data_IF_705530543198
#
_entry.id   IF_705530543198
#
_cell.length_a   1.000
_cell.length_b   1.000
_cell.length_c   1.000
_cell.angle_alpha   90.00
_cell.angle_beta   90.00
_cell.angle_gamma   90.00
#
_symmetry.space_group_name_H-M   'P 1'
#
loop_
_entity.id
_entity.type
_entity.pdbx_description
1 polymer ?
#
# COMPACT_ATOMS: atom_id res chain seq x y z
N UNK A 1 67.38 19.99 -0.85
CA UNK A 1 67.11 18.55 -0.49
C UNK A 1 65.53 18.53 -0.16
N UNK A 2 64.55 18.63 -0.94
CA UNK A 2 62.87 18.60 -0.96
C UNK A 2 62.33 17.61 -0.89
N UNK A 3 61.53 16.90 0.71
CA UNK A 3 60.76 15.98 1.04
C UNK A 3 59.73 16.12 0.64
N UNK A 4 59.36 15.56 -0.68
CA UNK A 4 57.58 15.55 -0.61
C UNK A 4 56.94 14.22 -0.07
N UNK A 5 56.06 14.76 0.78
CA UNK A 5 55.01 13.48 1.34
C UNK A 5 53.86 13.31 0.16
N UNK A 6 54.02 12.63 -0.11
CA UNK A 6 52.64 12.17 -0.91
C UNK A 6 51.67 11.68 0.84
N UNK A 7 50.46 11.99 0.69
CA UNK A 7 49.15 11.76 1.77
C UNK A 7 48.30 11.06 0.79
N UNK A 8 48.83 9.30 0.90
CA UNK A 8 47.65 8.68 -0.09
C UNK A 8 46.05 9.02 1.01
N UNK A 9 45.42 9.52 0.20
CA UNK A 9 44.23 9.73 1.08
C UNK A 9 43.06 8.71 0.51
N UNK A 10 43.02 7.29 1.37
CA UNK A 10 42.08 6.39 1.44
C UNK A 10 40.63 6.86 1.71
N UNK A 11 40.25 6.31 -0.12
CA UNK A 11 38.70 6.82 -0.24
C UNK A 11 37.87 5.50 0.58
N UNK A 12 37.23 5.42 1.54
CA UNK A 12 36.38 4.59 2.56
C UNK A 12 35.15 4.58 1.65
N UNK A 13 35.25 3.42 0.52
CA UNK A 13 33.46 3.32 0.46
C UNK A 13 32.92 2.93 0.76
N UNK A 14 31.74 2.98 1.94
CA UNK A 14 30.90 2.83 2.81
C UNK A 14 30.22 2.25 1.70
N UNK A 15 29.28 0.75 1.48
CA UNK A 15 28.28 0.61 1.34
C UNK A 15 27.00 0.96 1.43
N UNK A 16 26.52 1.20 -0.14
CA UNK A 16 25.32 2.33 0.11
C UNK A 16 23.89 1.04 1.00
N UNK A 17 23.66 1.15 2.02
CA UNK A 17 22.65 0.32 2.70
C UNK A 17 21.36 0.99 2.07
N UNK A 18 21.05 -0.07 1.14
CA UNK A 18 19.64 0.48 0.56
C UNK A 18 18.51 0.60 1.75
N UNK A 19 17.96 1.83 1.34
CA UNK A 19 16.46 2.06 2.67
C UNK A 19 15.70 0.91 2.36
N UNK A 20 14.99 0.21 3.52
CA UNK A 20 14.38 -0.31 4.12
C UNK A 20 12.42 0.03 3.03
N UNK A 21 12.53 -0.96 2.25
CA UNK A 21 11.33 -0.70 1.51
C UNK A 21 9.60 -0.09 2.38
N UNK A 22 9.46 0.59 1.61
CA UNK A 22 7.85 1.23 1.81
C UNK A 22 7.07 0.05 2.49
N UNK A 23 6.90 -0.45 3.65
CA UNK A 23 5.89 -1.33 3.62
C UNK A 23 4.43 -0.54 3.42
N UNK A 24 3.49 -1.50 2.84
CA UNK A 24 1.80 -0.81 1.56
C UNK A 24 1.56 -1.85 2.30
N UNK A 25 -0.37 -1.66 2.82
CA UNK A 25 -1.60 -2.45 3.17
C UNK A 25 -2.03 -2.08 2.28
N UNK A 26 -3.09 -2.98 1.52
CA UNK A 26 -3.91 -3.12 1.11
C UNK A 26 -5.73 -3.36 1.84
N UNK A 27 -6.44 -2.01 1.24
CA UNK A 27 -8.13 -2.43 1.96
C UNK A 27 -8.59 -2.69 1.03
N UNK A 28 -9.45 -4.18 0.67
CA UNK A 28 -10.46 -4.62 0.02
C UNK A 28 -9.71 -5.32 -0.87
N UNK A 29 -9.81 -7.01 -1.02
CA UNK A 29 -9.35 -7.90 -1.85
C UNK A 29 -10.15 -8.12 -2.79
N UNK A 30 -10.48 -7.72 -3.51
CA UNK A 30 -11.85 -7.79 -4.46
C UNK A 30 -11.99 -7.38 -5.78
N UNK A 31 -10.92 -6.76 -6.01
CA UNK A 31 -10.64 -6.26 -7.61
C UNK A 31 -9.22 -7.17 -7.58
N UNK A 32 -9.17 -6.72 -9.52
CA UNK A 32 -8.22 -7.57 -10.43
C UNK A 32 -6.64 -6.54 -10.09
N UNK A 33 -7.05 -5.83 -9.54
CA UNK A 33 -6.22 -5.08 -9.00
C UNK A 33 -5.06 -4.81 -8.19
N UNK A 34 -5.50 -5.86 -6.86
CA UNK A 34 -4.89 -6.68 -5.72
C UNK A 34 -3.88 -7.34 -6.13
N UNK A 35 -4.10 -8.46 -7.19
CA UNK A 35 -2.56 -9.30 -7.46
C UNK A 35 -2.19 -8.72 -8.28
N UNK A 36 -2.57 -7.46 -8.96
CA UNK A 36 -1.40 -6.97 -10.10
C UNK A 36 -0.59 -5.83 -9.20
N UNK A 37 -1.40 -5.17 -8.30
CA UNK A 37 -0.25 -4.71 -7.50
C UNK A 37 0.50 -4.52 -7.00
N UNK A 38 0.27 -5.89 -6.01
CA UNK A 38 1.09 -7.10 -5.39
C UNK A 38 2.21 -7.58 -6.20
N UNK A 39 1.83 -7.61 -7.17
CA UNK A 39 2.99 -8.41 -8.17
C UNK A 39 4.11 -7.35 -8.41
N UNK A 40 3.47 -6.32 -8.85
CA UNK A 40 4.20 -5.51 -9.74
C UNK A 40 5.56 -4.86 -8.18
N UNK A 41 5.04 -4.92 -6.98
CA UNK A 41 5.69 -4.48 -6.05
C UNK A 41 6.81 -5.63 -5.23
N UNK A 42 6.17 -6.78 -5.08
CA UNK A 42 6.53 -7.87 -4.44
C UNK A 42 7.59 -9.05 -5.07
N UNK A 43 7.51 -9.09 -6.58
CA UNK A 43 8.22 -9.95 -7.53
C UNK A 43 9.23 -9.07 -7.70
N UNK A 44 10.33 -9.52 -7.60
CA UNK A 44 11.81 -8.83 -8.10
C UNK A 44 12.35 -9.59 -9.42
N UNK A 45 11.32 -10.83 -9.64
CA UNK A 45 12.23 -11.49 -10.87
C UNK A 45 11.31 -10.57 -12.42
N UNK A 46 10.54 -10.12 -12.15
CA UNK A 46 9.50 -9.65 -12.96
C UNK A 46 10.16 -8.06 -14.20
N UNK A 47 10.10 -7.84 -14.96
CA UNK A 47 10.54 -6.63 -15.89
C UNK A 47 9.81 -5.51 -15.50
N UNK A 48 8.45 -5.82 -15.31
CA UNK A 48 7.58 -4.48 -14.90
C UNK A 48 7.81 -4.14 -12.88
N UNK A 49 8.64 -4.89 -12.64
CA UNK A 49 9.26 -4.78 -10.63
C UNK A 49 9.36 -3.16 -10.43
N UNK A 50 8.45 -2.86 -9.90
CA UNK A 50 9.04 -1.70 -9.28
C UNK A 50 9.49 -1.59 -7.81
N UNK A 51 10.97 -1.43 -7.59
CA UNK A 51 11.67 -1.34 -6.05
C UNK A 51 10.64 -0.13 -5.51
N UNK A 52 11.56 -0.52 -3.95
CA UNK A 52 11.43 0.48 -2.96
C UNK A 52 10.05 0.30 -2.07
N UNK A 53 9.10 -0.34 -2.54
CA UNK A 53 8.24 -0.99 -1.90
C UNK A 53 7.85 -2.01 -2.27
N UNK A 54 6.78 -2.58 -0.87
CA UNK A 54 6.37 -3.68 -0.69
C UNK A 54 5.08 -3.76 -0.02
N UNK A 55 4.10 -4.56 -0.46
CA UNK A 55 2.73 -4.92 0.14
C UNK A 55 3.02 -5.67 1.12
N UNK A 56 2.61 -5.96 2.16
CA UNK A 56 2.92 -6.81 3.67
C UNK A 56 1.98 -7.66 4.09
N UNK A 57 0.68 -6.49 4.58
CA UNK A 57 -0.57 -6.61 4.91
C UNK A 57 -1.48 -6.47 4.62
N UNK A 58 -2.53 -6.74 4.27
CA UNK A 58 -4.10 -7.01 3.74
C UNK A 58 -5.26 -6.95 4.79
N UNK A 59 -6.46 -5.82 4.34
CA UNK A 59 -7.26 -6.58 5.06
C UNK A 59 -8.60 -6.89 4.18
N UNK A 60 -9.34 -8.09 4.40
CA UNK A 60 -10.12 -8.56 3.45
C UNK A 60 -11.33 -7.63 2.80
N UNK A 61 -12.01 -6.58 3.37
CA UNK A 61 -13.00 -6.17 3.06
C UNK A 61 -14.22 -6.63 2.71
N UNK A 62 -14.41 -6.17 1.41
CA UNK A 62 -15.41 -6.53 0.15
C UNK A 62 -17.02 -6.00 0.64
N UNK A 63 -18.08 -6.43 0.42
CA UNK A 63 -19.37 -6.62 -0.51
C UNK A 63 -20.03 -7.38 -0.90
N UNK A 64 -21.19 -7.96 0.34
CA UNK A 64 -21.70 -9.07 -0.32
C UNK A 64 -22.95 -9.02 -1.15
N UNK A 65 -23.71 -7.73 -1.14
CA UNK A 65 -24.51 -7.41 -2.21
C UNK A 65 -23.92 -7.11 -3.47
N UNK A 66 -22.59 -7.34 -3.69
CA UNK A 66 -21.79 -6.98 -5.11
C UNK A 66 -21.23 -8.17 -5.37
N UNK A 67 -21.64 -8.87 -6.70
CA UNK A 67 -21.07 -10.33 -7.23
C UNK A 67 -19.96 -10.38 -7.79
N UNK A 68 -18.73 -9.11 -8.00
CA UNK A 68 -17.52 -8.94 -8.42
C UNK A 68 -16.78 -9.18 -7.41
N UNK A 69 -17.43 -8.35 -5.91
CA UNK A 69 -17.17 -8.50 -4.82
C UNK A 69 -17.00 -9.87 -4.22
N UNK A 70 -18.36 -9.92 -4.02
CA UNK A 70 -18.56 -11.50 -2.67
C UNK A 70 -17.67 -12.94 -3.63
N UNK A 71 -17.57 -13.00 -4.99
CA UNK A 71 -17.10 -14.15 -5.37
C UNK A 71 -15.22 -14.09 -5.50
N UNK A 72 -15.12 -12.66 -5.10
CA UNK A 72 -13.44 -12.36 -5.81
C UNK A 72 -12.38 -12.21 -4.25
N UNK A 73 -13.31 -12.54 -3.07
CA UNK A 73 -12.67 -11.52 -1.87
C UNK A 73 -11.50 -12.64 -1.25
N UNK A 74 -12.52 -13.69 -1.09
CA UNK A 74 -11.59 -15.11 -0.58
C UNK A 74 -10.21 -15.55 -1.56
N UNK A 75 -10.80 -15.38 -2.90
CA UNK A 75 -10.06 -16.00 -4.44
C UNK A 75 -8.54 -15.12 -4.00
N UNK A 76 -8.74 -13.78 -4.01
CA UNK A 76 -7.42 -12.69 -4.05
C UNK A 76 -7.24 -12.70 -2.53
N UNK A 77 -7.43 -12.64 -1.72
CA UNK A 77 -6.80 -12.88 -0.24
C UNK A 77 -6.11 -14.07 -0.09
N UNK A 78 -6.48 -15.13 -0.67
CA UNK A 78 -5.80 -16.15 -0.28
C UNK A 78 -4.98 -16.46 -1.39
N UNK A 79 -4.60 -15.52 -3.09
CA UNK A 79 -3.56 -15.60 -3.29
C UNK A 79 -2.33 -14.64 -2.59
N UNK A 80 -3.09 -13.23 -2.07
CA UNK A 80 -1.68 -12.71 -1.57
C UNK A 80 -0.78 -13.43 -0.74
N UNK A 81 -1.67 -14.23 0.47
CA UNK A 81 -0.88 -15.14 1.13
C UNK A 81 -0.21 -16.41 0.68
N UNK A 82 -0.74 -16.64 -0.64
CA UNK A 82 0.30 -17.90 -0.60
C UNK A 82 1.17 -17.47 -1.77
N UNK A 83 1.27 -16.64 -2.54
CA UNK A 83 2.25 -16.37 -3.84
C UNK A 83 3.26 -15.52 -3.47
N UNK A 84 3.20 -14.38 -2.28
CA UNK A 84 3.63 -13.48 -1.56
C UNK A 84 3.60 -13.26 -0.59
N UNK A 85 3.39 -14.07 0.36
CA UNK A 85 3.47 -14.02 2.11
C UNK A 85 2.70 -12.79 2.76
N UNK A 86 1.40 -12.07 1.87
CA UNK A 86 1.06 -10.98 2.44
C UNK A 86 -0.15 -11.61 3.57
N UNK A 87 0.25 -10.84 4.96
CA UNK A 87 -0.23 -11.15 6.71
C UNK A 87 -2.04 -10.82 5.95
N UNK A 88 -2.97 -11.59 6.31
CA UNK A 88 -4.24 -10.78 6.19
C UNK A 88 -4.47 -10.36 7.41
N UNK A 89 -4.60 -9.35 7.51
CA UNK A 89 -5.43 -9.02 9.04
C UNK A 89 -6.99 -8.78 9.42
N UNK A 90 -7.45 -8.53 10.34
CA UNK A 90 -8.82 -8.91 10.76
C UNK A 90 -9.17 -7.62 10.64
N UNK A 91 -9.02 -5.87 10.56
CA UNK A 91 -9.13 -4.85 10.64
C UNK A 91 -8.64 -3.88 10.15
N UNK A 92 -8.82 -2.39 9.78
CA UNK A 92 -7.73 -1.60 9.02
C UNK A 92 -7.00 -0.82 9.96
N UNK A 93 -7.28 -0.54 11.58
CA UNK A 93 -6.20 0.04 12.35
C UNK A 93 -5.47 -1.31 12.83
N UNK A 94 -5.57 -2.68 12.52
CA UNK A 94 -4.41 -3.38 12.44
C UNK A 94 -3.46 -3.05 11.34
N UNK A 95 -4.02 -2.73 10.42
CA UNK A 95 -3.63 -2.73 8.67
C UNK A 95 -2.58 -1.80 9.26
N UNK A 96 -3.24 -0.76 9.30
CA UNK A 96 -2.24 0.91 9.57
C UNK A 96 -1.16 0.83 10.49
N UNK A 97 -1.65 -0.38 11.74
CA UNK A 97 -0.12 -0.52 12.51
C UNK A 97 0.87 -0.82 11.84
N UNK A 98 1.18 -1.70 10.99
CA UNK A 98 1.94 -2.15 10.41
C UNK A 98 2.82 -1.61 8.86
N UNK A 99 1.91 -0.86 8.60
CA UNK A 99 2.52 -0.09 6.99
C UNK A 99 2.36 1.13 7.50
N UNK A 100 3.72 1.34 6.29
CA UNK A 100 3.79 2.67 5.77
C UNK A 100 2.67 3.63 5.12
N UNK A 101 2.07 3.33 4.05
CA UNK A 101 0.95 3.56 3.44
C UNK A 101 -0.07 2.54 3.12
N UNK A 102 -1.04 3.07 2.37
CA UNK A 102 -2.07 1.79 1.73
C UNK A 102 -2.50 2.04 0.42
N UNK A 103 -3.00 1.41 0.09
CA UNK A 103 -3.71 1.11 -1.26
C UNK A 103 -5.30 0.57 -0.68
N UNK A 104 -6.01 1.52 -0.48
CA UNK A 104 -7.84 1.40 -1.07
C UNK A 104 -8.17 1.18 -2.07
N UNK A 105 -8.23 -0.68 -2.35
CA UNK A 105 -9.14 -1.07 -3.64
C UNK A 105 -9.76 -1.77 -3.95
N UNK A 106 -11.13 -1.81 -2.71
CA UNK A 106 -12.29 -2.27 -2.61
C UNK A 106 -12.86 -1.73 -4.21
N UNK A 107 -13.54 -3.09 -4.69
CA UNK A 107 -14.26 -3.06 -6.00
C UNK A 107 -15.60 -1.62 -5.82
N UNK A 108 -16.30 -1.86 -4.40
CA UNK A 108 -17.30 -1.40 -4.07
C UNK A 108 -17.10 0.24 -3.57
N UNK A 109 -16.98 1.48 -4.35
CA UNK A 109 -16.88 2.93 -4.34
C UNK A 109 -17.90 3.53 -2.99
N UNK A 110 -18.85 2.36 -2.66
CA UNK A 110 -19.63 2.83 -1.66
C UNK A 110 -19.21 2.45 0.35
N UNK A 111 -17.77 1.74 0.06
CA UNK A 111 -17.16 1.52 1.37
C UNK A 111 -15.83 2.73 1.87
N UNK A 112 -15.42 3.07 0.56
CA UNK A 112 -14.31 4.31 0.69
C UNK A 112 -14.19 5.00 1.94
N UNK A 113 -15.30 5.61 1.53
CA UNK A 113 -15.33 7.14 2.64
C UNK A 113 -15.47 6.34 3.91
N UNK A 114 -15.90 5.16 4.65
CA UNK A 114 -16.40 4.78 6.11
C UNK A 114 -14.43 3.89 6.23
N UNK A 115 -13.73 3.15 4.81
CA UNK A 115 -12.00 2.62 5.08
C UNK A 115 -11.61 3.40 5.23
N UNK A 116 -11.65 4.54 4.74
CA UNK A 116 -10.21 5.48 4.74
C UNK A 116 -10.49 6.45 5.65
N UNK A 117 -11.63 6.51 6.47
CA UNK A 117 -11.24 7.55 7.77
C UNK A 117 -10.39 6.58 8.80
N UNK A 118 -10.07 5.82 9.14
CA UNK A 118 -9.24 5.56 9.69
C UNK A 118 -7.90 5.34 9.38
N UNK A 119 -7.61 5.27 7.88
CA UNK A 119 -6.44 5.33 7.33
C UNK A 119 -6.04 7.10 7.74
N UNK A 120 -6.58 7.63 7.21
CA UNK A 120 -6.30 9.35 7.96
C UNK A 120 -6.54 9.17 9.22
N UNK A 121 -7.24 8.90 9.90
CA UNK A 121 -6.99 9.27 11.61
C UNK A 121 -5.47 8.69 11.90
N UNK A 122 -4.82 7.53 11.23
CA UNK A 122 -3.60 7.05 11.78
C UNK A 122 -2.46 7.79 10.70
N UNK A 123 -2.60 8.65 10.10
CA UNK A 123 -1.90 9.98 9.08
C UNK A 123 -1.47 9.30 8.34
N UNK A 124 -1.75 7.85 7.43
CA UNK A 124 -1.56 7.11 6.46
C UNK A 124 -1.45 7.71 4.96
N UNK A 125 -0.24 7.89 4.12
CA UNK A 125 -0.88 8.38 3.24
C UNK A 125 -1.48 7.27 2.27
N UNK A 126 -2.69 7.22 1.10
CA UNK A 126 -3.59 6.47 0.70
C UNK A 126 -3.53 7.08 -0.71
N UNK A 127 -3.81 6.14 -1.07
CA UNK A 127 -4.21 5.62 -2.89
C UNK A 127 -5.24 5.26 -3.02
N UNK A 128 -6.85 5.70 -3.64
CA UNK A 128 -7.66 5.58 -3.46
C UNK A 128 -8.05 5.15 -5.15
N UNK A 129 -8.20 3.35 -5.32
CA UNK A 129 -8.48 3.44 -6.76
C UNK A 129 -10.25 3.70 -6.88
N UNK A 130 -10.10 3.60 -8.39
CA UNK A 130 -11.41 3.64 -8.97
C UNK A 130 -12.39 2.63 -8.61
N UNK A 131 -13.82 3.64 -8.56
CA UNK A 131 -14.05 4.73 -8.64
C UNK A 131 -13.79 5.58 -7.02
N UNK A 132 -13.69 6.75 -7.18
CA UNK A 132 -13.24 7.28 -6.00
C UNK A 132 -13.86 6.76 -4.77
N UNK A 133 -15.09 7.27 -5.17
CA UNK A 133 -16.24 6.84 -4.03
C UNK A 133 -18.04 6.72 -5.00
N UNK A 134 -18.99 6.76 -4.49
CA UNK A 134 -20.01 5.95 -4.82
C UNK A 134 -21.22 7.18 -5.31
N UNK A 135 -20.48 8.28 -4.27
CA UNK A 135 -21.52 9.70 -4.65
C UNK A 135 -20.60 10.73 -4.59
N UNK A 136 -21.05 12.39 -4.91
CA UNK A 136 -20.32 13.20 -5.23
C UNK A 136 -20.22 13.73 -3.61
N UNK A 137 -21.36 13.94 -2.70
CA UNK A 137 -21.22 13.96 -1.34
C UNK A 137 -19.70 13.65 -0.65
N UNK A 138 -19.72 11.98 -1.05
CA UNK A 138 -19.03 11.31 -0.31
C UNK A 138 -17.13 11.96 -0.68
N UNK A 139 -16.65 12.01 -2.33
CA UNK A 139 -15.99 12.54 -3.01
C UNK A 139 -15.39 13.86 -2.12
N UNK A 140 -16.71 14.74 -1.52
CA UNK A 140 -16.59 15.87 -0.78
C UNK A 140 -15.43 15.98 0.40
N UNK A 141 -16.54 14.67 0.95
CA UNK A 141 -16.09 14.04 2.43
C UNK A 141 -15.09 13.72 2.69
N UNK A 142 -14.42 12.72 1.48
CA UNK A 142 -13.09 12.23 1.61
C UNK A 142 -12.08 13.68 1.49
N UNK A 143 -12.34 14.34 0.75
CA UNK A 143 -11.53 15.50 0.58
C UNK A 143 -11.39 16.51 1.53
N UNK A 144 -12.01 17.02 2.29
CA UNK A 144 -12.82 17.30 3.43
C UNK A 144 -11.75 16.89 4.51
N UNK A 145 -12.24 15.31 4.92
CA UNK A 145 -11.20 14.23 6.23
C UNK A 145 -9.88 14.48 5.66
N UNK A 146 -9.63 14.48 4.24
CA UNK A 146 -8.09 14.29 4.31
C UNK A 146 -7.32 15.61 4.22
N UNK A 147 -7.86 16.77 3.88
CA UNK A 147 -6.82 18.00 4.52
C UNK A 147 -7.06 18.14 5.95
N UNK A 148 -8.19 18.00 6.91
CA UNK A 148 -8.44 18.20 8.28
C UNK A 148 -7.15 17.58 8.51
N UNK A 149 -6.89 16.29 8.36
CA UNK A 149 -5.79 15.44 8.94
C UNK A 149 -4.45 15.54 8.45
N UNK A 150 -4.17 16.52 7.76
CA UNK A 150 -2.81 16.58 6.65
C UNK A 150 -2.43 15.56 5.60
N UNK A 151 -3.00 14.46 5.24
CA UNK A 151 -2.82 12.94 4.78
C UNK A 151 -2.74 13.19 3.85
N UNK A 152 -1.13 12.72 2.79
CA UNK A 152 -1.73 12.70 1.35
C UNK A 152 -2.34 11.69 0.93
N UNK A 153 -3.33 11.74 -0.23
CA UNK A 153 -4.06 10.67 -1.07
C UNK A 153 -4.49 11.09 -2.49
#
# INVERSE_FOLDING_TARGET
MQIRLLVLALLVVLPHQAAEPIKVGIIGTDTSHVPAFTRILNDPSRPDHVPGARVVAAYKGGSPDVESSRTRVEKYAAQLEQDWGVEIVPDIPTLCSKVDAVLLESVDGRRHLEQVKPVFEAGKPVFIDKPLAASLEDVREIARLGKKHGVPW
#
